data_IF_944016008163
#
_entry.id   IF_944016008163
#
_cell.length_a   1.000
_cell.length_b   1.000
_cell.length_c   1.000
_cell.angle_alpha   90.00
_cell.angle_beta   90.00
_cell.angle_gamma   90.00
#
_symmetry.space_group_name_H-M   'P 1'
#
loop_
_entity.id
_entity.type
_entity.pdbx_description
1 polymer ?
#
# COMPACT_ATOMS: atom_id res chain seq x y z
N UNK A 1 12.34 26.15 -35.72
CA UNK A 1 11.26 25.03 -36.05
C UNK A 1 11.87 23.46 -36.24
N UNK A 2 13.04 23.44 -35.13
CA UNK A 2 13.64 22.07 -34.71
C UNK A 2 13.79 21.50 -33.84
N UNK A 3 13.29 22.14 -32.66
CA UNK A 3 12.80 21.97 -31.17
C UNK A 3 11.16 21.31 -30.86
N UNK A 4 10.36 21.80 -31.91
CA UNK A 4 8.63 20.72 -32.15
C UNK A 4 8.90 19.58 -32.63
N UNK A 5 10.07 19.10 -33.48
CA UNK A 5 10.34 18.27 -34.49
C UNK A 5 10.20 16.80 -33.51
N UNK A 6 11.10 17.43 -32.73
CA UNK A 6 12.13 16.55 -32.17
C UNK A 6 10.86 16.37 -30.84
N UNK A 7 10.57 16.61 -30.01
CA UNK A 7 9.09 16.87 -28.97
C UNK A 7 8.15 15.79 -29.43
N UNK A 8 7.61 16.32 -30.80
CA UNK A 8 6.76 15.14 -31.47
C UNK A 8 6.81 14.03 -31.52
N UNK A 9 8.57 13.95 -31.80
CA UNK A 9 8.84 12.20 -31.99
C UNK A 9 8.91 11.16 -31.00
N UNK A 10 9.65 12.26 -30.06
CA UNK A 10 9.44 11.32 -28.38
C UNK A 10 8.34 11.11 -28.37
N UNK A 11 7.27 11.87 -28.29
CA UNK A 11 6.01 11.51 -28.02
C UNK A 11 4.97 10.53 -28.85
N UNK A 12 5.38 10.00 -30.00
CA UNK A 12 4.98 9.42 -30.80
C UNK A 12 5.39 7.73 -30.88
N UNK A 13 6.56 7.66 -30.01
CA UNK A 13 7.56 6.82 -29.36
C UNK A 13 6.78 6.06 -28.12
N UNK A 14 6.70 7.20 -27.48
CA UNK A 14 6.40 6.64 -26.09
C UNK A 14 4.67 6.25 -26.11
N UNK A 15 4.01 7.32 -26.83
CA UNK A 15 2.81 6.33 -27.33
C UNK A 15 2.49 5.18 -27.81
N UNK A 16 3.59 4.72 -28.54
CA UNK A 16 3.66 3.04 -29.24
C UNK A 16 4.16 2.40 -28.23
N UNK A 17 4.86 2.57 -27.33
CA UNK A 17 5.43 1.83 -25.97
C UNK A 17 4.65 1.48 -25.23
N UNK A 18 3.42 2.78 -24.77
CA UNK A 18 2.12 2.73 -23.80
C UNK A 18 1.33 1.42 -24.80
N UNK A 19 0.83 1.39 -25.85
CA UNK A 19 -0.28 0.48 -26.41
C UNK A 19 0.81 -0.83 -26.59
N UNK A 20 2.01 -1.04 -26.50
CA UNK A 20 2.37 -2.23 -26.45
C UNK A 20 2.61 -2.66 -25.34
N UNK A 21 2.80 -2.05 -24.17
CA UNK A 21 3.01 -2.56 -22.52
C UNK A 21 1.15 -2.66 -22.40
N UNK A 22 0.31 -1.97 -22.72
CA UNK A 22 -1.16 -2.35 -22.25
C UNK A 22 -1.20 -3.35 -23.01
N UNK A 23 -1.12 -3.98 -23.81
CA UNK A 23 -1.20 -5.29 -24.96
C UNK A 23 -0.74 -5.84 -24.07
N UNK A 24 0.89 -5.71 -23.60
CA UNK A 24 0.98 -7.07 -22.68
C UNK A 24 0.35 -7.43 -21.25
N UNK A 25 0.18 -6.36 -20.62
CA UNK A 25 -0.55 -6.69 -19.64
C UNK A 25 -2.15 -6.81 -19.79
N UNK A 26 -2.95 -7.13 -20.67
CA UNK A 26 -3.65 -7.74 -20.79
C UNK A 26 -3.88 -9.52 -21.19
N UNK A 27 -2.32 -9.60 -22.23
CA UNK A 27 -1.94 -11.39 -22.30
C UNK A 27 -1.47 -11.64 -21.40
N UNK A 28 -1.18 -10.84 -20.18
CA UNK A 28 -0.54 -11.76 -18.70
C UNK A 28 -1.70 -12.24 -18.23
N UNK A 29 -3.31 -11.31 -18.15
CA UNK A 29 -4.13 -11.95 -17.29
C UNK A 29 -4.92 -12.97 -17.80
N UNK A 30 -4.67 -13.43 -19.36
CA UNK A 30 -4.99 -14.39 -19.78
C UNK A 30 -4.05 -16.03 -19.60
N UNK A 31 -2.91 -15.81 -19.01
CA UNK A 31 -2.15 -16.96 -18.76
C UNK A 31 -2.13 -17.82 -17.29
N UNK A 32 -3.20 -17.07 -16.69
CA UNK A 32 -3.21 -17.55 -15.03
C UNK A 32 -3.05 -19.08 -14.97
N UNK A 33 -4.04 -19.78 -15.71
CA UNK A 33 -3.57 -21.30 -15.61
C UNK A 33 -2.20 -21.97 -16.28
N UNK A 34 -1.55 -20.63 -16.83
CA UNK A 34 0.09 -21.34 -17.32
C UNK A 34 1.51 -21.08 -16.74
N UNK A 35 1.63 -21.28 -15.46
CA UNK A 35 2.60 -21.19 -14.25
C UNK A 35 4.62 -20.48 -15.08
N UNK A 36 4.38 -21.70 -15.77
CA UNK A 36 5.71 -21.99 -16.37
C UNK A 36 5.65 -20.51 -17.32
N UNK A 37 4.71 -20.65 -18.31
CA UNK A 37 4.83 -19.44 -19.64
C UNK A 37 5.16 -18.20 -18.02
N UNK A 38 4.11 -17.89 -17.67
CA UNK A 38 4.39 -16.18 -16.99
C UNK A 38 5.46 -16.01 -16.32
N UNK A 39 6.13 -17.20 -15.69
CA UNK A 39 7.57 -16.88 -15.49
C UNK A 39 8.90 -16.37 -16.33
N UNK A 40 8.42 -17.07 -17.69
CA UNK A 40 9.30 -16.64 -18.90
C UNK A 40 9.18 -15.63 -19.26
N UNK A 41 7.58 -14.80 -18.89
CA UNK A 41 7.04 -13.46 -19.51
C UNK A 41 8.04 -12.40 -18.87
N UNK A 42 7.99 -12.82 -17.14
CA UNK A 42 8.48 -12.21 -15.80
C UNK A 42 9.68 -12.00 -16.14
N UNK A 43 10.71 -13.09 -16.88
CA UNK A 43 12.15 -12.96 -17.39
C UNK A 43 12.55 -11.82 -18.29
N UNK A 44 11.64 -11.88 -19.46
CA UNK A 44 11.68 -11.27 -20.59
C UNK A 44 11.12 -9.44 -20.33
N UNK A 45 9.96 -9.69 -19.36
CA UNK A 45 9.77 -8.29 -18.73
C UNK A 45 10.58 -7.12 -17.86
N UNK A 46 11.59 -8.34 -17.00
CA UNK A 46 12.37 -7.63 -16.21
C UNK A 46 13.12 -6.55 -16.40
N UNK A 47 14.07 -6.68 -17.93
CA UNK A 47 14.85 -5.78 -18.52
C UNK A 47 14.17 -4.15 -18.84
N UNK A 48 13.04 -4.52 -19.56
CA UNK A 48 12.06 -3.44 -19.49
C UNK A 48 11.40 -2.62 -18.33
N UNK A 49 11.03 -3.10 -17.00
CA UNK A 49 10.73 -2.47 -16.13
C UNK A 49 12.06 -2.09 -15.00
N UNK A 50 13.45 -2.70 -15.48
CA UNK A 50 14.65 -2.03 -15.35
C UNK A 50 15.08 -0.67 -15.70
N UNK A 51 15.01 -0.87 -17.28
CA UNK A 51 14.88 0.42 -18.08
C UNK A 51 14.22 1.71 -17.81
N UNK A 52 13.09 1.23 -17.49
CA UNK A 52 12.14 1.96 -17.30
C UNK A 52 11.85 2.94 -16.11
N UNK A 53 12.33 2.06 -14.90
CA UNK A 53 12.60 2.82 -13.27
C UNK A 53 13.61 3.31 -13.25
N UNK A 54 14.97 2.90 -13.60
CA UNK A 54 16.44 3.36 -13.70
C UNK A 54 16.03 4.54 -14.77
N UNK A 55 15.69 4.51 -15.43
CA UNK A 55 16.04 6.02 -16.45
C UNK A 55 14.87 7.39 -16.70
N UNK A 56 14.05 6.95 -15.32
CA UNK A 56 12.87 7.90 -15.24
C UNK A 56 12.32 8.15 -16.04
N UNK A 57 11.97 7.04 -16.60
CA UNK A 57 10.75 7.21 -18.02
C UNK A 57 9.10 7.20 -17.54
N UNK A 58 8.83 8.24 -16.88
CA UNK A 58 8.20 9.08 -16.12
C UNK A 58 6.40 8.39 -16.70
N UNK A 59 6.49 8.49 -18.21
CA UNK A 59 5.29 8.78 -18.86
C UNK A 59 4.82 7.05 -18.73
N UNK A 60 5.34 6.36 -18.65
CA UNK A 60 5.43 4.62 -18.87
C UNK A 60 5.10 3.95 -17.54
N UNK A 61 5.18 4.83 -16.09
CA UNK A 61 5.44 4.48 -15.06
C UNK A 61 3.96 3.17 -14.37
N UNK A 62 2.76 4.00 -15.36
CA UNK A 62 2.08 3.02 -14.32
C UNK A 62 1.63 2.10 -15.38
N UNK A 63 2.29 1.71 -16.67
CA UNK A 63 2.38 0.29 -17.16
C UNK A 63 3.39 -0.06 -17.03
N UNK A 64 3.98 -0.09 -16.32
CA UNK A 64 5.06 -1.06 -15.40
C UNK A 64 4.63 -1.55 -14.49
N UNK A 65 3.91 -0.35 -13.20
CA UNK A 65 3.32 -1.00 -11.91
C UNK A 65 2.30 -1.82 -12.55
N UNK A 66 1.19 -1.90 -13.28
CA UNK A 66 0.13 -2.46 -14.04
C UNK A 66 0.81 -3.72 -15.01
N UNK A 67 2.05 -3.69 -14.88
CA UNK A 67 2.56 -5.27 -15.41
C UNK A 67 3.05 -6.02 -14.41
N UNK A 68 4.01 -5.41 -13.20
CA UNK A 68 3.94 -6.16 -11.92
C UNK A 68 2.81 -6.33 -11.23
N UNK A 69 1.71 -5.66 -11.21
CA UNK A 69 0.39 -6.35 -10.68
C UNK A 69 -0.41 -7.22 -11.64
N UNK A 70 -0.29 -7.12 -12.77
CA UNK A 70 -0.78 -8.02 -13.42
C UNK A 70 0.12 -9.81 -13.67
N UNK A 71 1.27 -9.60 -13.38
CA UNK A 71 1.95 -10.80 -13.17
C UNK A 71 1.76 -11.20 -12.30
N UNK A 72 2.21 -10.86 -10.93
CA UNK A 72 1.89 -11.10 -9.42
C UNK A 72 0.20 -11.92 -9.24
N UNK A 73 -0.32 -10.88 -9.83
CA UNK A 73 -1.51 -11.21 -9.81
C UNK A 73 -2.48 -12.45 -10.65
N UNK A 74 -2.13 -12.78 -11.24
CA UNK A 74 -2.11 -13.99 -12.16
C UNK A 74 -1.54 -15.09 -11.77
N UNK A 75 -0.19 -14.89 -11.21
CA UNK A 75 0.74 -15.69 -10.49
C UNK A 75 -0.26 -16.16 -8.88
N UNK A 76 -0.66 -15.48 -8.27
CA UNK A 76 -1.34 -15.82 -6.73
C UNK A 76 0.13 -16.07 -6.12
N UNK A 77 1.69 -15.28 -6.27
CA UNK A 77 2.66 -15.99 -5.78
C UNK A 77 3.75 -15.34 -6.40
N UNK A 78 4.87 -14.76 -5.50
CA UNK A 78 5.77 -13.99 -5.89
C UNK A 78 6.48 -14.73 -6.20
N UNK A 79 7.58 -14.38 -7.73
CA UNK A 79 8.80 -14.79 -8.15
C UNK A 79 10.04 -14.37 -7.63
N UNK A 80 11.08 -14.85 -7.80
CA UNK A 80 12.14 -14.08 -7.19
C UNK A 80 12.56 -13.14 -8.28
N UNK A 81 11.86 -13.26 -9.44
CA UNK A 81 12.01 -12.07 -10.50
C UNK A 81 11.03 -10.74 -10.10
N UNK A 82 9.97 -11.06 -9.37
CA UNK A 82 8.88 -10.05 -9.05
C UNK A 82 9.35 -9.48 -7.69
N UNK A 83 10.53 -9.83 -7.30
CA UNK A 83 11.17 -10.04 -6.18
C UNK A 83 11.94 -8.24 -6.54
N UNK A 84 12.71 -8.55 -7.22
CA UNK A 84 13.78 -7.73 -8.04
C UNK A 84 13.03 -6.69 -8.17
N UNK A 85 11.60 -6.90 -9.05
CA UNK A 85 10.57 -5.36 -9.32
C UNK A 85 10.20 -4.89 -8.10
N UNK A 86 10.62 -5.69 -6.77
CA UNK A 86 9.58 -4.56 -5.89
C UNK A 86 11.08 -4.15 -5.42
N UNK A 87 12.15 -4.29 -5.41
CA UNK A 87 13.86 -3.27 -5.05
C UNK A 87 13.62 -2.77 -6.07
N UNK A 88 13.21 -3.05 -7.20
CA UNK A 88 12.96 -1.43 -8.42
C UNK A 88 11.95 -0.57 -7.72
N UNK A 89 10.90 -1.05 -7.27
CA UNK A 89 9.74 -0.13 -6.83
C UNK A 89 10.28 0.85 -5.44
N UNK A 90 10.43 0.13 -4.67
CA UNK A 90 11.20 0.61 -3.42
C UNK A 90 11.93 2.13 -4.06
N UNK A 91 13.06 1.19 -4.52
CA UNK A 91 14.57 2.38 -5.14
C UNK A 91 13.74 3.62 -6.18
N UNK A 92 12.35 3.41 -6.80
CA UNK A 92 12.00 4.22 -7.52
C UNK A 92 11.38 5.49 -6.67
N UNK A 93 10.49 4.85 -5.65
CA UNK A 93 10.21 5.57 -4.33
C UNK A 93 10.61 6.40 -3.91
N UNK A 94 11.95 5.81 -3.13
CA UNK A 94 12.69 6.51 -2.55
C UNK A 94 13.56 7.48 -3.64
N UNK A 95 13.83 7.60 -4.56
CA UNK A 95 14.29 8.29 -5.67
C UNK A 95 12.97 9.40 -6.55
N UNK A 96 12.58 9.91 -5.26
CA UNK A 96 11.58 11.04 -5.71
C UNK A 96 10.22 10.88 -6.84
N UNK A 97 9.82 9.43 -6.65
CA UNK A 97 8.73 9.35 -6.90
C UNK A 97 7.05 9.16 -5.85
N UNK A 98 7.50 9.46 -4.62
CA UNK A 98 6.91 9.86 -3.88
C UNK A 98 5.18 9.74 -4.00
N UNK A 99 4.97 10.63 -5.49
CA UNK A 99 3.28 11.04 -5.55
C UNK A 99 2.86 9.36 -6.78
N UNK A 100 3.70 8.42 -7.24
CA UNK A 100 2.95 7.90 -7.64
C UNK A 100 2.65 6.73 -7.23
N UNK A 101 2.74 6.44 -5.64
CA UNK A 101 2.37 5.52 -4.56
C UNK A 101 0.91 5.24 -5.01
N UNK A 102 -0.11 5.76 -5.48
CA UNK A 102 -1.53 5.31 -5.93
C UNK A 102 -0.91 4.12 -7.18
N UNK A 103 -0.23 4.46 -7.87
CA UNK A 103 -0.26 3.68 -9.17
C UNK A 103 1.00 2.30 -9.06
N UNK A 104 1.60 2.92 -7.61
CA UNK A 104 2.34 1.57 -7.21
C UNK A 104 1.42 0.57 -6.42
N UNK A 105 0.15 1.08 -5.68
CA UNK A 105 -0.21 -0.16 -4.61
C UNK A 105 -0.69 -1.27 -5.03
N UNK A 106 -1.69 -1.22 -6.21
CA UNK A 106 -1.91 -2.72 -6.78
C UNK A 106 -0.64 -3.85 -6.70
N UNK A 107 0.75 -2.86 -7.11
CA UNK A 107 1.42 -4.89 -7.36
C UNK A 107 2.28 -4.46 -5.48
N UNK A 108 2.25 -3.48 -5.08
CA UNK A 108 2.57 -3.72 -3.85
C UNK A 108 1.64 -4.00 -2.70
N UNK A 109 0.64 -4.21 -2.73
CA UNK A 109 -0.60 -5.30 -2.46
C UNK A 109 -0.46 -6.67 -2.43
N UNK A 110 -0.50 -7.12 -3.86
CA UNK A 110 0.19 -8.46 -4.10
C UNK A 110 1.51 -8.83 -3.53
N UNK A 111 2.44 -8.04 -3.62
CA UNK A 111 3.70 -8.32 -2.86
C UNK A 111 3.31 -8.40 -1.13
N UNK A 112 2.52 -8.05 -0.71
CA UNK A 112 1.65 -8.07 0.83
C UNK A 112 1.28 -9.38 1.17
N UNK A 113 -0.10 -9.97 -0.10
CA UNK A 113 -1.00 -10.65 0.55
C UNK A 113 -0.27 -11.48 -0.21
N UNK A 114 0.32 -12.15 -1.35
CA UNK A 114 0.68 -13.49 -1.89
C UNK A 114 2.10 -13.70 -1.52
N UNK A 115 3.00 -12.37 -1.01
CA UNK A 115 4.89 -12.85 -0.47
C UNK A 115 4.67 -12.63 1.31
N UNK A 116 3.29 -12.91 1.66
CA UNK A 116 3.53 -13.18 3.26
C UNK A 116 4.69 -13.54 3.90
N UNK A 117 4.84 -14.74 3.43
CA UNK A 117 5.74 -15.96 4.04
C UNK A 117 6.91 -15.52 4.24
N UNK A 118 7.63 -14.96 2.68
CA UNK A 118 9.03 -14.14 2.64
C UNK A 118 9.17 -12.70 3.32
N UNK A 119 8.00 -12.13 3.58
CA UNK A 119 7.75 -11.02 4.26
C UNK A 119 8.26 -11.43 5.24
N UNK A 120 7.93 -12.54 6.02
CA UNK A 120 7.87 -12.86 7.54
C UNK A 120 8.76 -13.34 7.87
N UNK A 121 10.09 -13.78 7.08
CA UNK A 121 11.12 -13.84 6.93
C UNK A 121 12.24 -13.20 6.57
N UNK A 122 11.78 -12.06 6.03
CA UNK A 122 12.88 -11.17 5.31
C UNK A 122 12.14 -9.83 5.46
N UNK A 123 12.93 -9.76 7.14
CA UNK A 123 12.69 -8.03 7.56
C UNK A 123 12.82 -6.98 6.66
N UNK A 124 13.81 -7.00 5.88
CA UNK A 124 13.89 -5.84 5.30
C UNK A 124 13.16 -5.53 4.38
N UNK A 125 12.36 -6.55 3.71
CA UNK A 125 11.15 -6.63 2.82
C UNK A 125 9.68 -4.63 3.71
N UNK A 126 9.88 -5.79 4.62
CA UNK A 126 8.97 -5.25 5.57
C UNK A 126 9.53 -3.70 5.71
N UNK A 127 10.56 -3.61 6.40
CA UNK A 127 10.73 -2.26 6.46
C UNK A 127 11.20 -1.24 4.62
N UNK A 128 11.42 -1.96 3.82
CA UNK A 128 11.26 -0.83 3.11
C UNK A 128 9.58 -0.86 2.78
N UNK A 129 8.11 -1.46 2.30
CA UNK A 129 7.34 -0.84 3.49
C UNK A 129 6.80 0.29 3.79
N UNK A 130 7.20 -0.16 4.98
CA UNK A 130 7.10 0.55 5.99
C UNK A 130 7.75 2.11 6.17
N UNK A 131 9.13 1.79 5.39
CA UNK A 131 9.43 2.90 5.18
C UNK A 131 8.84 4.01 4.05
N UNK A 132 8.13 3.80 3.06
CA UNK A 132 7.30 4.15 2.17
C UNK A 132 5.97 4.99 2.73
N UNK A 133 5.58 3.95 3.47
CA UNK A 133 4.41 4.98 4.69
C UNK A 133 4.92 5.90 5.25
N UNK A 134 6.11 5.85 5.76
CA UNK A 134 6.51 6.75 6.76
C UNK A 134 6.73 7.98 6.47
N UNK A 135 7.47 7.61 4.71
CA UNK A 135 7.77 8.72 4.10
C UNK A 135 6.69 9.95 3.84
N UNK A 136 5.81 9.35 3.67
CA UNK A 136 4.16 9.91 2.90
C UNK A 136 3.58 10.54 4.05
N UNK A 137 3.92 9.88 5.53
CA UNK A 137 3.25 10.85 6.51
C UNK A 137 4.27 11.95 7.01
N UNK A 138 5.66 11.66 6.58
CA UNK A 138 6.53 12.79 7.32
C UNK A 138 6.30 13.81 6.51
N UNK A 139 6.51 13.60 4.99
CA UNK A 139 6.49 14.76 4.03
C UNK A 139 5.25 15.82 3.57
N UNK A 140 5.42 16.84 3.98
CA UNK A 140 4.65 18.06 4.48
C UNK A 140 3.95 18.18 2.61
N UNK A 141 4.38 18.18 1.58
CA UNK A 141 3.96 18.47 0.53
C UNK A 141 3.07 17.68 0.25
N UNK A 142 2.85 16.11 1.00
CA UNK A 142 2.04 15.13 0.17
C UNK A 142 0.81 15.10 0.94
N UNK A 143 -0.32 15.37 0.53
CA UNK A 143 -1.50 15.63 0.76
C UNK A 143 -2.31 15.01 1.20
N UNK A 144 -4.00 15.09 1.94
CA UNK A 144 -4.20 14.20 2.68
C UNK A 144 -5.12 13.55 1.26
N UNK A 145 -5.48 13.59 0.41
CA UNK A 145 -5.73 12.33 -0.39
C UNK A 145 -4.63 11.37 -0.97
N UNK A 146 -3.10 11.83 -1.02
CA UNK A 146 -2.04 11.09 -1.19
C UNK A 146 -1.56 9.99 -0.51
N UNK A 147 -2.13 10.65 0.95
CA UNK A 147 -1.79 9.83 2.45
C UNK A 147 -2.72 8.51 2.28
N UNK A 148 -3.71 8.72 1.53
CA UNK A 148 -4.63 7.21 1.70
C UNK A 148 -4.02 6.25 0.93
N UNK A 149 -3.24 6.00 -0.15
CA UNK A 149 -2.37 5.01 -0.20
C UNK A 149 -1.35 4.50 0.63
N UNK A 150 -0.76 5.08 1.05
CA UNK A 150 -0.29 4.72 2.50
C UNK A 150 -1.04 4.32 3.69
N UNK A 151 -2.22 4.72 3.70
CA UNK A 151 -3.54 4.12 4.82
C UNK A 151 -3.81 2.38 4.07
N UNK A 152 -4.05 2.28 2.79
CA UNK A 152 -4.30 1.43 2.53
C UNK A 152 -2.86 0.15 2.48
N UNK A 153 -1.81 0.27 2.30
CA UNK A 153 -0.70 -0.12 2.34
C UNK A 153 -0.42 -0.22 3.59
N UNK A 154 -0.47 0.29 4.46
CA UNK A 154 -0.73 -0.25 5.97
C UNK A 154 -1.33 -1.11 6.51
N UNK A 155 -2.68 -0.73 5.82
CA UNK A 155 -4.21 -1.70 6.01
C UNK A 155 -3.24 -3.48 5.54
N UNK A 156 -2.86 -3.00 4.27
CA UNK A 156 -2.70 -4.81 4.04
C UNK A 156 -1.71 -5.35 4.47
N UNK A 157 -0.86 -4.64 5.18
CA UNK A 157 0.41 -5.20 6.55
C UNK A 157 -0.63 -5.52 7.25
N UNK A 158 -1.02 -5.05 8.05
CA UNK A 158 -1.88 -5.62 9.48
C UNK A 158 -2.65 -6.23 8.67
N UNK A 159 -3.20 -6.95 7.97
CA UNK A 159 -4.60 -7.99 7.35
C UNK A 159 -3.31 -9.47 7.60
N UNK A 160 -2.46 -8.95 6.12
CA UNK A 160 -1.45 -10.10 5.71
C UNK A 160 -0.16 -10.73 6.58
N UNK A 161 0.36 -9.87 7.85
CA UNK A 161 1.57 -10.35 8.55
C UNK A 161 1.01 -10.02 10.01
N UNK A 162 -0.57 -10.11 10.31
CA UNK A 162 -1.10 -11.07 11.61
C UNK A 162 0.16 -11.47 12.66
N UNK A 163 0.80 -10.98 14.09
CA UNK A 163 1.80 -11.49 14.72
C UNK A 163 3.33 -11.21 14.72
N UNK A 164 2.91 -10.45 13.62
CA UNK A 164 4.63 -10.50 13.06
C UNK A 164 5.32 -9.14 13.00
N UNK A 165 4.29 -7.91 12.95
CA UNK A 165 4.66 -6.56 12.68
C UNK A 165 4.23 -5.64 13.92
N UNK A 166 4.12 -6.35 15.51
CA UNK A 166 3.75 -5.57 16.36
C UNK A 166 4.77 -3.99 16.43
N UNK A 167 5.93 -3.99 16.22
CA UNK A 167 6.39 -2.35 16.29
C UNK A 167 5.70 -1.31 15.73
N UNK A 168 5.60 -1.70 13.86
CA UNK A 168 5.04 -1.02 12.86
C UNK A 168 3.32 -0.35 13.27
N UNK A 169 2.40 -1.57 13.83
CA UNK A 169 1.61 -1.44 13.99
C UNK A 169 1.60 -0.16 14.89
N UNK A 170 2.36 -0.05 16.38
CA UNK A 170 2.36 1.08 16.80
C UNK A 170 2.57 2.22 16.18
N UNK A 171 3.20 2.35 15.41
CA UNK A 171 3.94 3.38 14.73
C UNK A 171 2.59 3.90 13.69
N UNK A 172 1.67 2.74 12.72
CA UNK A 172 0.90 3.27 12.08
C UNK A 172 -0.56 4.08 13.29
N UNK A 173 -0.48 3.35 14.37
CA UNK A 173 -1.66 4.06 15.12
C UNK A 173 -0.74 5.27 15.40
N UNK A 174 0.87 5.66 15.71
CA UNK A 174 0.84 7.06 16.12
C UNK A 174 0.83 8.26 14.66
N UNK A 175 0.89 7.51 13.32
CA UNK A 175 0.82 8.36 12.29
C UNK A 175 -0.83 8.82 12.09
N UNK A 176 -1.79 7.84 12.49
CA UNK A 176 -3.54 8.32 12.99
C UNK A 176 -3.17 9.17 13.56
N UNK A 177 -2.93 8.88 14.86
CA UNK A 177 -3.77 9.85 15.81
C UNK A 177 -3.03 11.14 16.10
N UNK A 178 -1.50 11.17 15.75
CA UNK A 178 -0.77 12.31 15.33
C UNK A 178 -1.49 13.56 14.79
N UNK A 179 -2.16 12.57 13.78
CA UNK A 179 -3.32 13.62 12.78
C UNK A 179 -4.29 13.88 13.30
N UNK A 180 -5.02 13.27 13.76
CA UNK A 180 -6.59 13.10 13.87
C UNK A 180 -6.58 13.86 15.81
N UNK A 181 -5.33 14.13 16.07
CA UNK A 181 -5.63 14.95 17.51
C UNK A 181 -4.99 16.20 17.21
N UNK A 182 -4.39 16.29 16.19
CA UNK A 182 -3.33 17.44 15.94
C UNK A 182 -4.06 18.94 14.89
N UNK A 183 -5.32 18.25 14.62
CA UNK A 183 -5.98 19.31 13.36
C UNK A 183 -7.46 18.59 13.00
N UNK A 184 -8.38 19.40 12.81
CA UNK A 184 -9.96 19.41 12.10
C UNK A 184 -9.10 18.67 10.83
N UNK A 185 -9.47 17.45 10.60
CA UNK A 185 -9.25 16.86 9.07
C UNK A 185 -10.24 17.11 8.21
N UNK A 186 -10.18 17.81 7.18
CA UNK A 186 -11.22 19.04 6.27
C UNK A 186 -11.44 17.52 5.69
N UNK A 187 -10.99 16.68 4.90
CA UNK A 187 -11.00 15.60 3.66
C UNK A 187 -11.31 14.46 4.76
N UNK A 188 -12.82 14.47 4.50
CA UNK A 188 -13.36 13.08 5.25
C UNK A 188 -13.49 11.40 4.56
N UNK A 189 -12.86 11.53 3.38
CA UNK A 189 -11.84 10.03 3.27
C UNK A 189 -10.82 9.48 3.63
N UNK A 190 -9.82 10.88 3.79
CA UNK A 190 -8.64 10.80 4.67
C UNK A 190 -8.81 10.74 6.05
N UNK A 191 -9.88 11.17 7.00
CA UNK A 191 -10.17 10.96 7.88
C UNK A 191 -10.76 9.74 8.58
N UNK A 192 -11.35 8.89 7.54
CA UNK A 192 -12.03 7.81 7.41
C UNK A 192 -11.23 6.92 7.34
N UNK A 193 -10.15 6.88 6.49
CA UNK A 193 -8.20 5.90 6.26
C UNK A 193 -7.94 6.18 7.76
N UNK A 194 -7.87 7.37 8.05
CA UNK A 194 -7.26 7.71 9.14
C UNK A 194 -7.56 6.48 10.98
N UNK A 195 -9.05 6.61 10.94
CA UNK A 195 -9.30 5.78 11.83
C UNK A 195 -9.44 4.83 11.61
N UNK A 196 -9.86 3.95 10.35
CA UNK A 196 -9.42 2.93 9.71
C UNK A 196 -8.20 2.09 10.23
N UNK A 197 -6.79 3.10 10.26
CA UNK A 197 -6.11 2.31 10.52
C UNK A 197 -5.70 1.99 11.96
N UNK A 198 -6.58 2.66 13.15
CA UNK A 198 -6.18 2.22 14.48
C UNK A 198 -7.62 1.38 14.81
N UNK A 199 -8.59 1.23 13.61
CA UNK A 199 -9.76 -0.11 14.00
C UNK A 199 -8.53 -1.15 13.56
N UNK A 200 -8.19 -1.00 11.67
CA UNK A 200 -7.64 -2.27 12.00
C UNK A 200 -5.94 -2.54 12.81
N UNK A 201 -5.65 -1.64 13.47
CA UNK A 201 -4.08 -2.54 14.69
C UNK A 201 -5.68 -2.97 15.61
N UNK A 202 -6.76 -2.32 16.13
CA UNK A 202 -7.46 -3.06 17.27
C UNK A 202 -8.11 -4.39 16.91
N UNK A 203 -8.35 -4.89 15.57
CA UNK A 203 -8.65 -5.73 15.06
C UNK A 203 -7.09 -6.87 14.79
N UNK A 204 -5.84 -6.20 14.86
CA UNK A 204 -4.62 -6.99 14.86
C UNK A 204 -4.41 -7.40 15.99
N UNK A 205 -4.22 -6.75 16.56
CA UNK A 205 -3.90 -7.09 18.28
C UNK A 205 -4.89 -5.82 19.51
N UNK A 206 -5.94 -6.47 19.46
CA UNK A 206 -6.84 -5.37 20.70
C UNK A 206 -6.09 -4.74 21.71
N UNK A 207 -5.11 -5.96 22.35
CA UNK A 207 -4.58 -5.42 23.71
C UNK A 207 -3.42 -4.49 23.37
N UNK A 208 -2.59 -4.92 23.04
CA UNK A 208 -1.62 -4.19 21.92
C UNK A 208 -1.86 -2.53 21.34
N UNK A 209 -3.09 -2.81 21.14
CA UNK A 209 -4.04 -1.02 20.53
C UNK A 209 -3.87 -1.04 21.90
N UNK A 210 -4.73 -1.36 23.22
CA UNK A 210 -5.79 -1.03 23.78
C UNK A 210 -4.41 0.19 24.82
N UNK A 211 -3.37 -0.49 25.20
CA UNK A 211 -2.51 -0.34 25.89
C UNK A 211 -1.48 0.80 25.60
N UNK A 212 -1.37 0.88 24.15
CA UNK A 212 -0.85 2.28 23.45
C UNK A 212 -1.50 2.80 23.26
N UNK A 213 -3.23 2.85 22.93
CA UNK A 213 -3.84 4.44 23.05
C UNK A 213 -3.49 5.22 24.67
N UNK A 214 -3.91 3.94 25.65
CA UNK A 214 -4.05 4.84 26.66
C UNK A 214 -2.74 5.09 27.63
N UNK A 215 -1.46 4.54 27.34
CA UNK A 215 0.04 5.17 27.38
C UNK A 215 -0.12 6.55 27.31
N UNK A 216 -0.81 6.79 25.74
CA UNK A 216 -0.88 8.50 25.15
C UNK A 216 -1.73 8.96 25.57
N UNK A 217 -2.52 9.08 26.64
CA UNK A 217 -3.96 9.30 26.85
C UNK A 217 -5.28 9.89 25.27
N UNK A 218 -4.74 8.66 24.95
CA UNK A 218 -5.78 8.48 23.72
C UNK A 218 -7.09 7.81 23.35
N UNK A 219 -7.15 7.06 24.48
CA UNK A 219 -8.18 5.85 24.06
C UNK A 219 -9.77 6.56 23.99
N UNK A 220 -9.90 7.62 24.97
CA UNK A 220 -11.38 8.12 25.10
C UNK A 220 -11.43 9.07 23.89
N UNK A 221 -10.35 9.54 23.48
CA UNK A 221 -10.42 10.49 22.43
C UNK A 221 -10.77 9.70 21.19
N UNK A 222 -9.95 8.36 20.77
CA UNK A 222 -10.18 8.21 19.47
C UNK A 222 -11.61 7.08 19.69
N UNK A 223 -11.86 6.72 20.61
CA UNK A 223 -13.39 5.81 20.65
C UNK A 223 -14.96 6.85 20.28
N UNK A 224 -14.41 7.72 21.50
CA UNK A 224 -15.58 9.05 20.67
C UNK A 224 -15.58 9.52 19.44
N UNK A 225 -14.80 9.70 18.88
CA UNK A 225 -14.75 10.38 17.33
C UNK A 225 -14.84 9.09 16.32
N UNK A 226 -14.04 7.98 16.64
CA UNK A 226 -15.06 6.65 15.75
C UNK A 226 -16.65 6.04 16.06
N UNK A 227 -16.73 5.94 17.21
CA UNK A 227 -18.48 6.07 17.70
C UNK A 227 -19.33 7.18 17.08
N UNK A 228 -18.63 8.60 17.38
CA UNK A 228 -19.65 9.60 17.18
C UNK A 228 -19.47 9.62 14.85
N UNK A 229 -18.55 9.07 14.60
CA UNK A 229 -18.50 8.91 13.16
C UNK A 229 -18.95 7.52 12.33
N UNK A 230 -19.80 6.76 13.29
CA UNK A 230 -20.17 5.50 12.79
C UNK A 230 -21.02 5.52 11.51
N UNK A 231 -21.84 6.73 11.21
CA UNK A 231 -22.75 7.09 10.17
C UNK A 231 -21.94 7.31 8.78
N UNK A 232 -20.14 7.77 8.89
CA UNK A 232 -19.94 8.33 8.06
C UNK A 232 -19.14 6.58 7.25
N UNK A 233 -18.73 5.50 7.85
CA UNK A 233 -18.51 4.32 7.07
C UNK A 233 -19.72 3.85 6.24
N UNK A 234 -19.40 3.81 5.06
CA UNK A 234 -20.10 3.85 4.19
C UNK A 234 -20.30 2.30 3.67
N UNK A 235 -18.79 2.37 3.01
CA UNK A 235 -18.30 0.86 2.46
C UNK A 235 -18.72 -0.39 3.45
N UNK A 236 -18.86 -1.45 2.11
CA UNK A 236 -19.02 -3.23 2.77
C UNK A 236 -17.98 -2.74 3.56
N UNK A 237 -16.48 -3.08 3.13
CA UNK A 237 -15.27 -2.99 3.90
C UNK A 237 -15.62 -2.08 5.24
N UNK A 238 -15.24 -1.00 5.22
CA UNK A 238 -15.67 0.02 6.50
C UNK A 238 -16.45 -0.96 7.57
N UNK A 239 -17.73 -1.15 7.14
CA UNK A 239 -18.90 -1.88 8.17
C UNK A 239 -18.06 -3.31 8.82
N UNK A 240 -17.57 -4.09 8.19
CA UNK A 240 -17.12 -5.11 7.98
C UNK A 240 -15.57 -5.00 9.17
N UNK A 241 -15.11 -4.21 8.76
CA UNK A 241 -13.64 -4.06 9.64
C UNK A 241 -14.51 -3.12 11.18
N UNK A 242 -15.32 -2.36 11.15
CA UNK A 242 -16.11 -2.01 12.25
C UNK A 242 -16.03 -3.30 13.35
N UNK A 243 -17.09 -4.07 12.76
CA UNK A 243 -18.11 -5.00 13.10
C UNK A 243 -16.62 -6.25 13.56
N UNK A 244 -15.97 -6.70 12.83
CA UNK A 244 -14.47 -7.26 13.27
C UNK A 244 -13.70 -6.55 14.33
N UNK A 245 -13.74 -5.89 14.39
CA UNK A 245 -12.89 -4.97 15.31
C UNK A 245 -13.80 -4.58 16.78
N UNK A 246 -14.60 -4.66 16.73
CA UNK A 246 -15.95 -4.33 18.21
C UNK A 246 -15.71 -5.58 18.47
N UNK A 247 -16.15 -6.41 17.92
CA UNK A 247 -16.02 -8.13 18.42
C UNK A 247 -15.20 -8.38 19.00
N UNK A 248 -13.69 -8.45 17.96
CA UNK A 248 -12.12 -8.78 18.92
C UNK A 248 -12.28 -7.87 19.88
N UNK A 249 -13.18 -6.32 20.40
CA UNK A 249 -13.05 -5.74 21.61
C UNK A 249 -13.77 -6.49 22.45
N UNK A 250 -15.02 -7.03 22.35
CA UNK A 250 -15.77 -7.56 23.37
C UNK A 250 -15.51 -8.85 23.35
N UNK A 251 -14.83 -9.38 23.20
CA UNK A 251 -14.09 -11.31 23.31
C UNK A 251 -12.61 -11.21 24.13
N UNK A 252 -12.59 -9.46 24.64
CA UNK A 252 -11.39 -9.60 25.63
C UNK A 252 -12.36 -9.89 27.11
N UNK A 253 -11.05 -10.27 28.12
CA UNK A 253 -11.56 -10.33 29.29
C UNK A 253 -11.75 -9.28 29.86
N UNK A 254 -12.55 -8.73 31.16
CA UNK A 254 -12.78 -7.98 31.68
C UNK A 254 -11.50 -7.31 32.57
N UNK A 255 -10.66 -8.19 32.68
CA UNK A 255 -9.45 -7.64 33.45
C UNK A 255 -8.05 -7.41 32.40
N UNK A 256 -8.29 -7.59 31.38
CA UNK A 256 -7.70 -7.02 29.90
C UNK A 256 -7.74 -5.85 29.48
N UNK A 257 -8.62 -4.87 29.81
CA UNK A 257 -9.34 -3.97 29.23
C UNK A 257 -9.08 -2.77 30.69
N UNK A 258 -7.80 -1.74 30.00
CA UNK A 258 -7.31 -0.46 30.66
C UNK A 258 -8.12 0.18 31.39
#
# INVERSE_FOLDING_TARGET
GGDDDFGDYLDEKSITALGVLQTIGTLILTLESTPDVLLHIEAILMPVIQVTLENKLYDLYNEIFEIIDSCTFAAKSISPTMWQAFELIHATFKAGAELYLEDMLPALDNFVQYGAPHLIQKQEYVEALFSMISDMFSDAKVGGVDRICACKLAEALMLNLRGHIDNYVLRFIEFAMSVLTATDVKIKAYKIHLMELVINAIHYNPILTLQFLEAKDWTNRFFSLWFGSMSTFSRVHDKKLCIVAISALLSLPPDQVP
#
